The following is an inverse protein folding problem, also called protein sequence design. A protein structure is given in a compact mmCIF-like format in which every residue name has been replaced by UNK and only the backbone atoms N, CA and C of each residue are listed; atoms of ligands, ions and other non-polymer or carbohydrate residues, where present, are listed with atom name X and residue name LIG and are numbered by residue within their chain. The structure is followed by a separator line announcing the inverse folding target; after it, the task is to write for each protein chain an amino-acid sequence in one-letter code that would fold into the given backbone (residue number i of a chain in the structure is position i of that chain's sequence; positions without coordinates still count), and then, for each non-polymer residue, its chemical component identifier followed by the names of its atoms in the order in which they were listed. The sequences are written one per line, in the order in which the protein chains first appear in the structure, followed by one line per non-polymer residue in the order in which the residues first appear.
data_IF_340258145420
#
_entry.id   IF_340258145420
#
_cell.length_a   1.000
_cell.length_b   1.000
_cell.length_c   1.000
_cell.angle_alpha   90.00
_cell.angle_beta   90.00
_cell.angle_gamma   90.00
#
_symmetry.space_group_name_H-M   'P 1'
#
loop_
_entity.id
_entity.type
_entity.pdbx_description
1 polymer ?
#
# COMPACT_ATOMS: atom_id res chain seq x y z
N UNK A 1 48.19 35.35 -36.10
CA UNK A 1 47.94 35.41 -35.04
C UNK A 1 46.77 34.65 -34.87
N UNK A 2 46.74 33.26 -33.91
CA UNK A 2 45.18 32.39 -33.86
C UNK A 2 45.12 32.99 -32.20
N UNK A 3 43.96 33.55 -33.04
CA UNK A 3 42.64 34.21 -31.33
C UNK A 3 42.02 32.47 -31.13
N UNK A 4 42.84 32.18 -29.86
CA UNK A 4 41.72 31.44 -29.39
C UNK A 4 40.90 31.98 -28.40
N UNK A 5 39.68 31.63 -29.13
CA UNK A 5 38.70 32.07 -27.95
C UNK A 5 38.57 31.53 -26.67
N UNK A 6 38.54 32.01 -25.82
CA UNK A 6 38.44 31.28 -24.24
C UNK A 6 36.89 30.55 -23.62
N UNK A 7 36.02 30.76 -24.62
CA UNK A 7 34.68 30.48 -24.76
C UNK A 7 34.24 29.36 -24.15
N UNK A 8 35.00 28.48 -25.17
CA UNK A 8 34.12 26.73 -25.09
C UNK A 8 35.10 26.08 -23.19
N UNK A 9 36.59 26.98 -23.23
CA UNK A 9 36.84 26.13 -21.54
C UNK A 9 35.90 26.57 -20.61
N UNK A 10 35.32 27.68 -20.50
CA UNK A 10 34.33 27.49 -19.46
C UNK A 10 33.42 27.66 -19.07
N UNK A 11 32.24 27.26 -20.45
CA UNK A 11 31.37 26.00 -20.37
C UNK A 11 31.57 24.66 -20.08
N UNK A 12 33.06 23.84 -20.64
CA UNK A 12 33.14 22.58 -20.09
C UNK A 12 33.64 23.34 -18.43
N UNK A 13 34.11 23.95 -17.98
CA UNK A 13 34.16 24.10 -16.74
C UNK A 13 33.04 24.12 -15.86
N UNK A 14 32.02 25.16 -15.76
CA UNK A 14 31.10 24.63 -14.92
C UNK A 14 29.92 23.46 -15.18
N UNK A 15 30.19 22.33 -16.14
CA UNK A 15 29.73 21.20 -16.27
C UNK A 15 29.94 20.11 -15.12
N UNK A 16 31.19 20.16 -14.87
CA UNK A 16 32.29 19.78 -13.96
C UNK A 16 31.95 19.51 -12.33
N UNK A 17 31.01 20.68 -12.04
CA UNK A 17 31.08 21.34 -10.59
C UNK A 17 29.33 20.60 -10.37
N UNK A 18 28.43 20.78 -11.11
CA UNK A 18 27.36 20.42 -11.00
C UNK A 18 26.90 18.63 -10.87
N UNK A 19 27.61 17.89 -10.52
CA UNK A 19 27.78 16.69 -9.87
C UNK A 19 27.42 16.60 -8.23
N UNK A 20 25.67 16.41 -8.72
CA UNK A 20 24.70 16.42 -7.56
C UNK A 20 25.77 14.97 -6.57
N UNK A 21 25.74 15.62 -5.58
CA UNK A 21 26.19 14.20 -4.94
C UNK A 21 24.79 14.06 -3.97
N UNK A 22 24.29 12.93 -4.37
CA UNK A 22 23.64 11.63 -4.15
C UNK A 22 23.83 11.35 -2.45
N UNK A 23 23.61 12.02 -1.50
CA UNK A 23 23.38 11.54 -0.29
C UNK A 23 22.41 10.84 -0.24
N UNK A 24 22.88 9.52 0.44
CA UNK A 24 22.25 8.37 1.25
C UNK A 24 21.90 8.09 2.19
N UNK A 25 20.35 8.52 2.16
CA UNK A 25 19.81 8.27 3.60
C UNK A 25 20.50 7.48 4.66
N UNK A 26 20.78 8.19 5.72
CA UNK A 26 21.75 7.58 6.83
C UNK A 26 19.94 7.48 7.81
N UNK A 27 18.91 7.07 7.08
CA UNK A 27 17.68 7.31 8.13
C UNK A 27 17.57 5.46 8.87
N UNK A 28 17.54 5.09 9.69
CA UNK A 28 16.98 3.71 10.12
C UNK A 28 15.57 3.37 9.64
N UNK A 29 15.51 2.65 8.91
CA UNK A 29 14.34 2.56 7.90
C UNK A 29 13.68 1.40 9.20
N UNK A 30 12.61 2.09 9.79
CA UNK A 30 11.87 1.36 10.69
C UNK A 30 11.03 0.76 10.02
N UNK A 31 11.28 -0.97 10.14
CA UNK A 31 9.75 -2.13 9.79
C UNK A 31 8.48 -1.92 10.96
N UNK A 32 7.61 -1.23 10.25
CA UNK A 32 6.24 -1.25 10.80
C UNK A 32 5.31 -2.71 10.43
N UNK A 33 5.26 -3.43 11.26
CA UNK A 33 4.01 -4.36 10.96
C UNK A 33 2.82 -3.75 10.72
N UNK A 34 2.18 -4.19 9.64
CA UNK A 34 0.80 -3.41 9.53
C UNK A 34 -0.17 -5.22 10.07
N UNK A 35 -0.85 -4.84 10.76
CA UNK A 35 -1.74 -5.29 11.41
C UNK A 35 -3.70 -5.15 10.88
N UNK A 36 -3.72 -4.09 10.99
CA UNK A 36 -5.12 -3.52 11.01
C UNK A 36 -5.19 -3.79 9.79
N UNK A 37 -6.30 -4.13 9.08
CA UNK A 37 -7.07 -3.73 7.80
C UNK A 37 -8.23 -3.84 8.12
N UNK A 38 -9.35 -3.48 6.71
CA UNK A 38 -10.64 -3.38 6.62
C UNK A 38 -10.50 -4.41 5.22
N UNK A 39 -12.18 -5.44 5.38
CA UNK A 39 -12.01 -6.77 4.92
C UNK A 39 -13.66 -6.13 3.48
N UNK A 40 -13.79 -6.57 2.55
CA UNK A 40 -15.22 -6.81 1.69
C UNK A 40 -14.89 -7.03 0.63
N UNK A 41 -16.40 -7.75 0.35
CA UNK A 41 -16.41 -8.70 -1.14
C UNK A 41 -16.27 -7.52 -1.83
N UNK A 42 -15.92 -7.71 -3.13
CA UNK A 42 -15.25 -7.35 -4.30
C UNK A 42 -16.65 -7.02 -4.93
N UNK A 43 -17.67 -7.98 -4.98
CA UNK A 43 -19.06 -7.93 -5.45
C UNK A 43 -19.82 -6.58 -5.09
N UNK A 44 -19.61 -6.40 -3.57
CA UNK A 44 -20.34 -4.92 -3.64
C UNK A 44 -19.21 -3.74 -3.74
N UNK A 45 -18.22 -3.79 -4.28
CA UNK A 45 -17.37 -2.77 -4.84
C UNK A 45 -16.99 -2.31 -6.54
N UNK A 46 -18.31 -1.53 -6.55
CA UNK A 46 -18.05 -0.93 -8.20
C UNK A 46 -16.45 -0.05 -8.41
N UNK A 47 -15.89 0.44 -7.64
CA UNK A 47 -14.86 1.21 -7.67
C UNK A 47 -13.50 -0.08 -8.21
N UNK A 48 -12.14 0.66 -8.91
CA UNK A 48 -11.63 -0.15 -9.42
C UNK A 48 -10.57 -0.06 -8.34
N UNK A 49 -9.19 -1.15 -9.24
CA UNK A 49 -8.21 -1.11 -8.01
C UNK A 49 -7.37 -0.18 -7.81
N UNK A 50 -7.22 0.55 -8.62
CA UNK A 50 -6.82 1.97 -8.49
C UNK A 50 -7.06 2.90 -7.95
N UNK A 51 -8.76 2.96 -7.52
CA UNK A 51 -9.09 4.00 -6.82
C UNK A 51 -9.24 3.60 -5.48
N UNK A 52 -9.37 1.98 -5.01
CA UNK A 52 -9.19 1.67 -3.60
C UNK A 52 -8.21 1.50 -3.03
N UNK A 53 -6.93 2.03 -4.03
CA UNK A 53 -5.35 2.22 -3.40
C UNK A 53 -4.68 3.83 -2.95
N UNK A 54 -5.94 4.55 -3.55
CA UNK A 54 -5.44 5.78 -3.22
C UNK A 54 -5.60 6.35 -1.67
N UNK A 55 -5.47 7.18 -1.19
CA UNK A 55 -5.37 7.77 0.45
C UNK A 55 -6.31 8.40 0.33
N UNK A 56 -7.05 8.82 -0.14
CA UNK A 56 -8.28 9.77 -0.43
C UNK A 56 -10.09 8.70 -0.71
N UNK A 57 -9.67 7.36 -1.22
CA UNK A 57 -10.93 6.74 -1.27
C UNK A 57 -11.40 6.14 0.22
N UNK A 58 -12.71 6.67 -0.07
CA UNK A 58 -13.93 6.58 0.90
C UNK A 58 -14.75 5.66 0.26
N UNK A 59 -15.05 4.17 0.88
CA UNK A 59 -16.08 3.27 0.46
C UNK A 59 -17.66 4.00 0.82
N UNK A 60 -18.74 3.80 0.18
CA UNK A 60 -19.73 3.80 0.50
C UNK A 60 -20.71 2.82 0.99
N UNK A 61 -19.58 2.23 1.67
CA UNK A 61 -20.48 0.52 2.27
C UNK A 61 -19.81 0.88 3.35
N UNK A 62 -20.01 -0.01 4.66
CA UNK A 62 -19.29 -0.26 5.66
C UNK A 62 -18.06 -1.80 5.00
N UNK A 63 -17.04 -1.58 5.91
CA UNK A 63 -16.00 -2.55 5.79
C UNK A 63 -15.44 -3.03 7.13
N UNK A 64 -15.03 -4.39 6.84
CA UNK A 64 -15.27 -4.90 8.08
C UNK A 64 -13.85 -5.26 8.97
N UNK A 65 -13.66 -4.38 9.56
CA UNK A 65 -12.44 -4.41 11.05
C UNK A 65 -11.95 -5.91 10.59
N UNK A 66 -10.79 -6.47 10.76
CA UNK A 66 -9.82 -7.62 10.66
C UNK A 66 -8.37 -7.23 11.00
N UNK A 67 -7.66 -8.38 11.78
CA UNK A 67 -6.65 -8.20 12.20
C UNK A 67 -5.84 -9.32 11.16
N UNK A 68 -4.48 -9.14 11.19
CA UNK A 68 -3.58 -10.29 10.04
C UNK A 68 -2.46 -10.64 10.87
N UNK A 69 -1.94 -11.47 10.87
CA UNK A 69 -2.70 -12.89 9.37
C UNK A 69 -3.93 -13.52 10.08
N UNK A 70 -4.73 -13.29 9.10
CA UNK A 70 -5.94 -13.65 9.30
C UNK A 70 -6.98 -14.44 7.77
N UNK A 71 -8.02 -15.32 8.01
CA UNK A 71 -8.72 -15.86 6.88
C UNK A 71 -9.94 -14.85 6.58
N UNK A 72 -10.26 -14.91 5.11
CA UNK A 72 -12.12 -14.35 5.29
C UNK A 72 -12.53 -14.84 6.17
N UNK A 73 -12.72 -16.21 6.45
CA UNK A 73 -13.79 -16.53 7.70
C UNK A 73 -13.22 -16.51 8.42
N UNK A 74 -12.51 -16.52 9.16
CA UNK A 74 -11.90 -15.78 10.54
C UNK A 74 -12.00 -14.40 10.75
N UNK A 75 -11.45 -13.28 9.54
CA UNK A 75 -12.25 -12.33 10.06
C UNK A 75 -13.53 -11.86 10.28
N UNK A 76 -14.50 -12.87 9.62
CA UNK A 76 -16.37 -12.54 9.26
C UNK A 76 -16.48 -13.21 10.77
N UNK A 77 -15.87 -14.23 11.14
CA UNK A 77 -16.89 -14.73 12.34
C UNK A 77 -15.99 -13.62 13.90
N UNK A 78 -14.92 -13.25 13.39
CA UNK A 78 -14.75 -12.32 14.44
C UNK A 78 -15.47 -10.49 14.47
N UNK A 79 -15.66 -10.54 13.27
CA UNK A 79 -17.12 -9.50 13.15
C UNK A 79 -18.57 -9.89 13.09
N UNK A 80 -18.60 -10.98 14.34
CA UNK A 80 -20.26 -11.50 14.01
C UNK A 80 -21.04 -12.02 13.18
N UNK A 81 -20.63 -11.84 11.89
CA UNK A 81 -21.23 -12.35 10.72
C UNK A 81 -21.36 -13.69 10.50
N UNK A 82 -20.60 -14.48 10.86
CA UNK A 82 -20.45 -15.97 11.54
C UNK A 82 -20.76 -16.93 13.00
N UNK A 83 -21.28 -17.46 12.99
CA UNK A 83 -21.12 -18.02 14.48
C UNK A 83 -19.38 -18.99 14.36
N UNK A 84 -19.22 -19.28 15.43
CA UNK A 84 -18.11 -20.28 15.15
C UNK A 84 -18.24 -21.57 14.82
N UNK A 85 -17.43 -22.07 13.93
CA UNK A 85 -18.17 -22.96 13.14
C UNK A 85 -17.43 -24.52 13.55
N UNK A 86 -16.65 -24.52 15.17
CA UNK A 86 -16.45 -25.39 15.79
C UNK A 86 -17.63 -25.77 16.92
N UNK A 87 -18.36 -24.99 16.68
CA UNK A 87 -19.54 -25.47 17.50
C UNK A 87 -20.95 -25.68 17.18
N UNK A 88 -21.26 -26.96 17.70
CA UNK A 88 -22.36 -27.99 17.17
C UNK A 88 -22.45 -28.03 15.64
N UNK A 89 -23.80 -27.83 15.07
CA UNK A 89 -23.69 -27.24 13.64
C UNK A 89 -23.62 -26.15 12.86
N UNK A 90 -23.08 -25.27 13.58
CA UNK A 90 -22.66 -24.06 13.01
C UNK A 90 -22.17 -23.42 12.11
N UNK A 91 -20.83 -24.77 11.63
CA UNK A 91 -20.34 -24.47 10.31
C UNK A 91 -21.61 -25.07 9.00
N UNK A 92 -22.81 -25.41 9.05
CA UNK A 92 -24.03 -25.14 8.23
C UNK A 92 -24.64 -23.89 8.03
N UNK A 93 -24.17 -23.27 8.97
CA UNK A 93 -24.58 -21.78 8.78
C UNK A 93 -24.14 -20.42 8.20
N UNK A 94 -22.77 -21.23 7.71
CA UNK A 94 -22.24 -20.77 6.54
C UNK A 94 -22.51 -21.00 5.31
N UNK A 95 -22.74 -20.34 3.80
CA UNK A 95 -23.15 -20.73 3.19
C UNK A 95 -21.58 -21.38 1.98
N UNK A 96 -22.00 -22.40 1.10
CA UNK A 96 -21.55 -22.94 0.42
C UNK A 96 -20.49 -21.13 -0.74
N UNK A 97 -19.27 -21.64 -0.98
CA UNK A 97 -18.55 -20.99 -2.08
C UNK A 97 -18.98 -21.01 -3.50
#
# INVERSE_FOLDING_TARGET
MKNYSCAPVIITFFCLCSSVTAFSQTGSVKQVRLTNFELQSSVLISSSGEEISTKEYKSKVYWFPVKVPSTVLTGLVANKIYPDPYSGLNNMLIPDA
#
